data_IF_894593670468
#
_entry.id   IF_894593670468
#
_cell.length_a   1.000
_cell.length_b   1.000
_cell.length_c   1.000
_cell.angle_alpha   90.00
_cell.angle_beta   90.00
_cell.angle_gamma   90.00
#
_symmetry.space_group_name_H-M   'P 1'
#
loop_
_entity.id
_entity.type
_entity.pdbx_description
1 polymer ?
#
# COMPACT_ATOMS: atom_id res chain seq x y z
N UNK A 1 -85.08 42.64 43.32
CA UNK A 1 -86.21 41.51 43.14
C UNK A 1 -85.94 41.15 42.63
N UNK A 2 -85.35 39.42 43.26
CA UNK A 2 -85.99 38.52 42.82
C UNK A 2 -85.44 38.08 41.69
N UNK A 3 -84.95 36.65 41.20
CA UNK A 3 -84.53 35.14 41.80
C UNK A 3 -83.86 34.67 41.23
N UNK A 4 -82.96 33.91 41.69
CA UNK A 4 -82.65 32.22 41.94
C UNK A 4 -83.12 31.19 40.83
N UNK A 5 -81.95 30.50 40.79
CA UNK A 5 -81.40 28.97 40.96
C UNK A 5 -81.95 28.38 39.25
N UNK A 6 -81.34 27.72 38.97
CA UNK A 6 -80.92 26.48 38.66
C UNK A 6 -79.74 25.62 38.19
N UNK A 7 -78.93 24.78 39.09
CA UNK A 7 -78.03 24.06 38.51
C UNK A 7 -78.06 22.75 37.59
N UNK A 8 -77.58 22.24 36.73
CA UNK A 8 -77.49 21.13 36.30
C UNK A 8 -76.13 21.01 36.21
N UNK A 9 -75.42 20.05 36.63
CA UNK A 9 -74.45 19.36 36.52
C UNK A 9 -74.24 18.36 35.19
N UNK A 10 -73.62 18.92 34.44
CA UNK A 10 -73.16 17.78 33.21
C UNK A 10 -71.71 17.26 33.73
N UNK A 11 -71.37 16.01 34.09
CA UNK A 11 -70.01 15.44 34.15
C UNK A 11 -70.15 14.71 32.65
N UNK A 12 -69.02 15.57 31.49
CA UNK A 12 -68.31 15.34 30.34
C UNK A 12 -66.64 14.58 30.68
N UNK A 13 -66.47 13.50 30.43
CA UNK A 13 -65.03 13.26 30.45
C UNK A 13 -63.98 13.37 29.90
N UNK A 14 -63.05 14.29 30.66
CA UNK A 14 -61.80 14.54 29.82
C UNK A 14 -60.87 13.78 29.77
N UNK A 15 -61.45 13.17 28.26
CA UNK A 15 -60.36 11.96 27.52
C UNK A 15 -59.00 12.49 27.64
N UNK A 16 -58.30 12.35 28.23
CA UNK A 16 -57.00 12.58 28.40
C UNK A 16 -56.25 11.67 27.22
N UNK A 17 -56.24 12.21 25.98
CA UNK A 17 -54.76 11.80 25.13
C UNK A 17 -53.69 12.20 25.63
N UNK A 18 -52.78 11.15 25.91
CA UNK A 18 -51.59 10.88 26.39
C UNK A 18 -51.30 10.69 24.90
N UNK A 19 -50.77 11.61 24.09
CA UNK A 19 -49.72 11.40 23.26
C UNK A 19 -48.42 11.15 23.55
N UNK A 20 -48.44 9.52 23.48
CA UNK A 20 -46.50 9.33 23.71
C UNK A 20 -45.91 9.26 22.86
N UNK A 21 -44.85 11.01 23.10
CA UNK A 21 -44.25 11.64 22.19
C UNK A 21 -42.88 10.16 22.46
N UNK A 22 -42.81 9.37 21.43
CA UNK A 22 -41.90 7.94 21.42
C UNK A 22 -40.89 9.67 21.27
N UNK A 23 -39.73 9.90 21.73
CA UNK A 23 -38.48 10.26 21.55
C UNK A 23 -38.06 9.45 21.03
N UNK A 24 -37.68 9.16 19.79
CA UNK A 24 -36.97 8.31 18.78
C UNK A 24 -35.24 9.30 19.17
N UNK A 25 -34.66 8.87 20.36
CA UNK A 25 -33.28 9.10 20.59
C UNK A 25 -32.70 8.31 19.40
N UNK A 26 -32.40 9.48 18.36
CA UNK A 26 -31.62 9.11 17.31
C UNK A 26 -30.03 8.40 18.14
N UNK A 27 -29.92 7.29 18.45
CA UNK A 27 -28.80 6.52 18.48
C UNK A 27 -27.66 7.02 17.77
N UNK A 28 -27.32 7.83 17.95
CA UNK A 28 -25.25 8.14 16.90
C UNK A 28 -25.46 6.61 16.55
N UNK A 29 -25.57 6.50 15.09
CA UNK A 29 -25.08 5.00 14.72
C UNK A 29 -23.84 4.47 15.26
N UNK A 30 -23.96 3.48 15.93
CA UNK A 30 -22.80 2.69 16.49
C UNK A 30 -21.73 2.54 15.29
N UNK A 31 -20.86 2.83 15.30
CA UNK A 31 -19.92 2.71 13.82
C UNK A 31 -18.68 1.90 14.37
N UNK A 32 -18.21 1.47 13.64
CA UNK A 32 -16.51 1.13 13.97
C UNK A 32 -15.55 1.95 13.39
N UNK A 33 -15.00 2.98 13.99
CA UNK A 33 -13.99 4.14 13.73
C UNK A 33 -12.72 3.55 12.99
N UNK A 34 -12.29 3.34 11.82
CA UNK A 34 -10.63 2.86 11.31
C UNK A 34 -9.85 4.43 10.87
N UNK A 35 -8.88 4.16 10.62
CA UNK A 35 -8.07 5.61 10.95
C UNK A 35 -7.27 5.00 9.05
N UNK A 36 -7.22 6.16 8.82
CA UNK A 36 -6.48 6.37 7.58
C UNK A 36 -4.97 7.24 8.06
N UNK A 37 -3.76 6.81 7.63
CA UNK A 37 -2.39 7.29 8.07
C UNK A 37 -1.67 7.38 7.01
N UNK A 38 -1.77 7.94 5.53
CA UNK A 38 -1.09 8.67 4.69
C UNK A 38 -0.90 10.29 4.52
N UNK A 39 0.16 10.50 3.67
CA UNK A 39 0.52 11.77 3.61
C UNK A 39 -0.36 12.23 2.44
N UNK A 40 -0.67 13.19 2.21
CA UNK A 40 -1.80 13.84 1.71
C UNK A 40 -1.31 14.84 1.14
N UNK A 41 -0.12 15.69 1.49
CA UNK A 41 0.96 16.50 1.27
C UNK A 41 2.25 16.06 1.35
N UNK A 42 3.44 16.91 0.84
CA UNK A 42 4.96 16.36 0.94
C UNK A 42 5.53 15.50 -0.30
N UNK A 43 6.67 15.46 -0.58
CA UNK A 43 6.87 13.78 -1.04
C UNK A 43 6.44 12.73 -1.63
N UNK A 44 5.87 12.17 -0.49
CA UNK A 44 5.32 11.06 -0.94
C UNK A 44 3.82 11.21 -1.17
N UNK A 45 3.10 12.86 -1.33
CA UNK A 45 1.38 12.74 -1.77
C UNK A 45 1.67 11.87 -3.09
N UNK A 46 2.39 12.06 -4.23
CA UNK A 46 1.75 11.25 -4.91
C UNK A 46 1.84 9.84 -5.12
N UNK A 47 2.15 9.32 -4.35
CA UNK A 47 2.10 7.90 -4.30
C UNK A 47 1.04 7.74 -2.85
N UNK A 48 0.69 8.34 -2.45
CA UNK A 48 0.38 7.95 -0.53
C UNK A 48 -1.47 8.99 -0.88
N UNK A 49 -2.19 9.55 -1.75
CA UNK A 49 -2.95 10.33 -1.99
C UNK A 49 -3.99 9.00 -2.50
N UNK A 50 -3.87 8.48 -3.76
CA UNK A 50 -4.67 7.08 -4.38
C UNK A 50 -4.99 6.22 -3.44
N UNK A 51 -3.68 5.96 -1.79
CA UNK A 51 -4.24 5.42 -0.88
C UNK A 51 -5.38 5.28 -0.09
N UNK A 52 -5.94 6.49 0.13
CA UNK A 52 -6.58 7.03 1.22
C UNK A 52 -7.69 7.29 0.38
N UNK A 53 -7.90 7.12 -0.86
CA UNK A 53 -8.96 7.34 -1.72
C UNK A 53 -9.33 5.64 -2.12
N UNK A 54 -8.60 4.98 -2.29
CA UNK A 54 -9.00 3.59 -2.45
C UNK A 54 -9.55 3.01 -1.21
N UNK A 55 -9.21 3.31 0.23
CA UNK A 55 -9.22 2.85 1.58
C UNK A 55 -10.65 3.38 1.03
N UNK A 56 -11.09 5.03 1.27
CA UNK A 56 -12.84 5.26 1.06
C UNK A 56 -13.36 4.83 0.29
N UNK A 57 -13.14 4.41 -1.11
CA UNK A 57 -13.96 3.49 -2.07
C UNK A 57 -14.38 2.32 -1.46
N UNK A 58 -13.25 1.40 -0.60
CA UNK A 58 -13.19 -0.11 0.05
C UNK A 58 -14.82 0.38 1.35
N UNK A 59 -14.14 1.48 2.24
CA UNK A 59 -14.95 1.69 3.11
C UNK A 59 -16.50 1.87 2.99
N UNK A 60 -17.03 2.38 2.16
CA UNK A 60 -18.08 2.86 1.19
C UNK A 60 -18.91 1.96 0.74
N UNK A 61 -17.72 0.54 -0.36
CA UNK A 61 -18.39 -0.45 -0.34
C UNK A 61 -18.78 -1.08 0.52
N UNK A 62 -18.10 -1.76 1.76
CA UNK A 62 -18.88 -2.40 2.69
C UNK A 62 -19.60 -1.95 3.49
N UNK A 63 -20.03 -0.22 3.65
CA UNK A 63 -21.02 0.52 4.12
C UNK A 63 -22.60 0.21 3.05
N UNK A 64 -22.28 -0.25 1.84
CA UNK A 64 -23.11 -0.15 1.11
C UNK A 64 -24.04 -1.37 1.32
N UNK A 65 -23.02 -2.54 1.81
CA UNK A 65 -23.26 -4.30 1.66
C UNK A 65 -23.46 -4.54 3.38
N UNK A 66 -23.61 -3.21 4.13
CA UNK A 66 -24.21 -3.40 5.83
C UNK A 66 -22.96 -3.40 6.70
N UNK A 67 -22.08 -3.24 6.61
CA UNK A 67 -21.06 -2.50 6.88
C UNK A 67 -20.21 -3.86 7.57
N UNK A 68 -19.81 -3.89 9.09
CA UNK A 68 -19.49 -5.03 9.53
C UNK A 68 -19.65 -5.10 11.21
N UNK A 69 -20.14 -6.26 10.97
CA UNK A 69 -21.21 -6.70 12.24
C UNK A 69 -22.47 -5.86 12.17
N UNK A 70 -22.74 -5.61 10.99
CA UNK A 70 -23.96 -4.79 11.50
C UNK A 70 -23.95 -2.86 11.26
N UNK A 71 -22.61 -2.74 11.53
CA UNK A 71 -22.51 -1.33 11.77
C UNK A 71 -21.47 -0.78 10.93
N UNK A 72 -21.83 0.36 10.35
CA UNK A 72 -20.82 1.02 9.38
C UNK A 72 -19.64 1.64 10.04
N UNK A 73 -18.72 1.49 8.91
CA UNK A 73 -17.20 2.12 9.23
C UNK A 73 -17.32 3.40 8.71
N UNK A 74 -16.27 3.89 10.15
CA UNK A 74 -15.91 5.88 9.65
C UNK A 74 -14.66 5.70 9.57
N UNK A 75 -14.27 6.15 8.60
CA UNK A 75 -13.02 6.70 8.19
C UNK A 75 -12.48 7.96 8.83
N UNK A 76 -11.45 7.55 9.90
CA UNK A 76 -10.74 9.13 10.74
C UNK A 76 -9.23 9.40 9.67
N UNK A 77 -9.41 10.14 9.20
CA UNK A 77 -8.55 10.66 7.85
C UNK A 77 -7.13 11.69 8.84
N UNK A 78 -5.68 11.32 8.91
CA UNK A 78 -4.83 12.33 8.74
C UNK A 78 -3.37 12.26 8.04
N UNK A 79 -3.24 13.44 7.76
CA UNK A 79 -2.55 13.98 7.09
C UNK A 79 -0.60 13.98 7.44
N UNK A 80 0.11 12.93 7.74
CA UNK A 80 1.19 13.06 8.83
C UNK A 80 2.46 14.10 7.44
N UNK A 81 1.82 14.25 6.28
CA UNK A 81 2.62 15.39 5.62
C UNK A 81 3.93 14.83 4.75
N UNK A 82 4.33 14.10 4.69
CA UNK A 82 5.70 13.52 4.94
C UNK A 82 6.70 13.56 5.81
N UNK A 83 5.94 13.78 7.13
CA UNK A 83 7.32 14.41 8.07
C UNK A 83 7.15 12.80 8.97
N UNK A 84 8.26 12.03 9.30
CA UNK A 84 8.63 10.93 9.98
C UNK A 84 7.87 10.73 11.50
N UNK A 85 8.22 12.17 12.33
CA UNK A 85 7.80 12.35 13.67
C UNK A 85 6.55 12.36 13.56
N UNK A 86 5.39 13.43 12.52
CA UNK A 86 4.72 13.35 13.03
C UNK A 86 3.31 12.39 12.26
N UNK A 87 4.07 11.27 12.15
CA UNK A 87 3.79 9.62 11.68
C UNK A 87 3.17 9.26 12.81
N UNK A 88 4.01 9.14 14.10
CA UNK A 88 3.94 8.71 15.41
C UNK A 88 3.09 9.41 15.75
N UNK A 89 3.13 10.46 15.74
CA UNK A 89 2.20 12.04 16.57
C UNK A 89 0.67 11.87 16.04
N UNK A 90 0.32 11.00 14.43
CA UNK A 90 -0.65 10.79 14.19
C UNK A 90 -1.60 9.60 14.39
N UNK A 91 -0.46 8.55 14.41
CA UNK A 91 -0.60 7.20 15.58
C UNK A 91 -1.18 7.25 16.47
N UNK A 92 -0.36 7.93 17.04
CA UNK A 92 -0.98 8.54 18.65
C UNK A 92 -2.52 8.56 18.46
N UNK A 93 -2.78 9.56 18.06
CA UNK A 93 -4.02 10.09 17.83
C UNK A 93 -4.79 9.74 17.45
N UNK A 94 -4.78 8.81 16.40
CA UNK A 94 -6.02 7.79 15.72
C UNK A 94 -6.41 6.83 16.94
N UNK A 95 -5.55 6.33 17.72
CA UNK A 95 -5.66 5.48 18.18
C UNK A 95 -5.98 5.47 19.85
N UNK A 96 -5.15 6.29 20.46
CA UNK A 96 -5.74 7.13 22.02
C UNK A 96 -6.71 7.93 22.12
N UNK A 97 -7.13 8.64 20.54
CA UNK A 97 -7.90 10.07 21.16
C UNK A 97 -9.50 9.23 20.15
N UNK A 98 -9.29 9.26 18.93
CA UNK A 98 -10.10 8.74 17.96
C UNK A 98 -10.30 7.55 18.47
N UNK A 99 -9.99 6.64 18.89
CA UNK A 99 -10.34 5.02 19.11
C UNK A 99 -10.94 4.59 18.60
N UNK A 100 -9.97 4.34 17.11
CA UNK A 100 -9.75 3.74 15.59
C UNK A 100 -9.55 2.07 16.35
N UNK A 101 -10.35 1.21 15.44
CA UNK A 101 -9.97 -0.35 15.62
C UNK A 101 -8.87 -0.62 14.99
N UNK A 102 -8.94 0.07 13.57
CA UNK A 102 -7.31 -0.44 12.95
C UNK A 102 -7.10 0.62 12.21
N UNK A 103 -6.07 0.49 12.17
CA UNK A 103 -5.01 1.97 10.97
C UNK A 103 -4.88 1.30 9.49
N UNK A 104 -5.02 1.90 8.51
CA UNK A 104 -4.37 1.18 7.23
C UNK A 104 -3.66 2.88 6.78
N UNK A 105 -2.14 2.34 6.78
CA UNK A 105 -1.55 3.03 6.14
C UNK A 105 0.00 3.16 6.09
N UNK A 106 0.80 4.19 5.74
CA UNK A 106 2.16 4.28 5.83
C UNK A 106 2.39 3.81 4.11
N UNK A 107 3.71 4.63 3.65
CA UNK A 107 4.17 4.09 2.46
C UNK A 107 5.69 3.92 2.97
N UNK A 108 6.53 4.78 3.57
CA UNK A 108 7.99 4.54 3.99
C UNK A 108 7.93 3.33 4.64
N UNK A 109 9.23 2.81 4.46
CA UNK A 109 9.74 2.57 5.89
C UNK A 109 10.25 2.85 6.88
N UNK A 110 10.46 4.10 6.91
CA UNK A 110 10.86 5.05 8.12
C UNK A 110 9.43 5.47 8.89
N UNK A 111 8.56 5.82 7.97
CA UNK A 111 7.40 5.79 8.94
C UNK A 111 6.29 5.22 9.55
N UNK A 112 6.46 3.40 9.17
CA UNK A 112 6.17 2.29 10.03
C UNK A 112 6.90 2.57 10.77
N UNK A 113 8.21 1.94 10.78
CA UNK A 113 9.09 2.25 12.06
C UNK A 113 9.26 3.71 12.75
N UNK A 114 8.57 4.50 12.33
CA UNK A 114 8.12 5.33 13.68
C UNK A 114 7.04 5.53 14.15
N UNK A 115 5.54 5.10 13.51
CA UNK A 115 4.64 4.69 14.13
C UNK A 115 4.83 3.33 15.13
N UNK A 116 6.08 2.10 14.99
CA UNK A 116 5.64 0.74 15.80
C UNK A 116 5.61 1.21 17.02
N UNK A 117 6.34 1.81 18.07
CA UNK A 117 6.18 1.58 19.39
C UNK A 117 4.88 2.10 19.70
N UNK A 118 4.29 2.98 19.29
CA UNK A 118 2.72 3.24 19.20
C UNK A 118 1.94 2.19 19.38
N UNK A 119 1.93 1.70 18.27
CA UNK A 119 1.00 0.31 17.89
C UNK A 119 1.41 -1.00 18.87
N UNK A 120 2.75 -1.23 19.77
CA UNK A 120 2.51 -2.23 20.68
C UNK A 120 2.27 -1.40 21.68
N UNK A 121 2.73 -0.57 22.52
CA UNK A 121 2.01 0.59 23.40
C UNK A 121 0.75 0.25 23.79
N UNK A 122 0.25 0.80 22.81
CA UNK A 122 -1.32 0.78 22.74
C UNK A 122 -2.76 -0.78 22.13
N UNK A 123 -1.44 -1.44 21.54
CA UNK A 123 -1.67 -3.04 21.62
C UNK A 123 -3.26 -2.79 20.09
N UNK A 124 -2.36 -1.92 19.00
CA UNK A 124 -3.68 -1.86 17.72
C UNK A 124 -3.34 -2.34 16.83
N UNK A 125 -3.19 -2.04 15.55
CA UNK A 125 -3.37 -2.94 14.48
C UNK A 125 -3.32 -1.85 13.64
N UNK A 126 -2.15 -1.81 12.67
CA UNK A 126 -1.20 -1.12 11.54
C UNK A 126 -1.62 -2.49 10.27
N UNK A 127 -2.40 -2.22 9.09
CA UNK A 127 -2.08 -2.74 7.99
C UNK A 127 -1.35 -2.05 7.26
N UNK A 128 -0.21 -2.69 6.84
CA UNK A 128 0.86 -1.58 5.71
C UNK A 128 0.93 -2.54 4.42
N UNK A 129 0.32 -1.51 3.52
CA UNK A 129 -0.02 -2.02 2.41
C UNK A 129 1.26 -1.89 1.15
N UNK A 130 2.38 -1.45 1.37
CA UNK A 130 3.47 -1.42 0.96
C UNK A 130 4.60 -2.22 0.80
N UNK A 131 5.51 -2.29 -0.43
CA UNK A 131 6.63 -3.17 -0.49
C UNK A 131 7.67 -2.66 0.62
N UNK A 132 8.38 -3.44 0.86
CA UNK A 132 9.87 -3.25 2.17
C UNK A 132 10.58 -4.32 2.31
N UNK A 133 12.08 -3.80 2.81
CA UNK A 133 13.39 -4.38 3.03
C UNK A 133 13.09 -6.23 3.86
N UNK A 134 11.61 -6.01 4.15
CA UNK A 134 12.07 -7.70 5.33
C UNK A 134 12.81 -6.69 6.58
N UNK A 135 13.93 -7.79 7.60
CA UNK A 135 14.10 -8.00 8.58
C UNK A 135 13.55 -7.35 9.50
N UNK A 136 12.03 -7.63 9.45
CA UNK A 136 11.06 -6.97 10.49
C UNK A 136 9.89 -8.41 10.46
N UNK A 137 9.34 -8.48 11.80
CA UNK A 137 8.22 -8.71 12.06
C UNK A 137 7.81 -8.41 13.29
N UNK A 138 6.30 -7.90 13.19
CA UNK A 138 5.86 -7.33 14.46
C UNK A 138 4.15 -7.99 14.73
N UNK A 139 4.53 -8.11 16.08
CA UNK A 139 3.09 -8.72 16.09
C UNK A 139 1.53 -8.22 15.82
N UNK A 140 1.53 -6.57 16.24
CA UNK A 140 0.50 -5.03 15.40
C UNK A 140 0.90 -4.85 13.97
N UNK A 141 1.66 -5.21 13.32
CA UNK A 141 1.58 -5.27 11.83
C UNK A 141 1.19 -6.31 11.08
N UNK A 142 0.21 -6.39 10.32
CA UNK A 142 -0.16 -6.84 9.06
C UNK A 142 0.31 -6.39 7.92
N UNK A 143 1.17 -6.96 7.10
CA UNK A 143 1.64 -6.67 5.76
C UNK A 143 1.11 -7.11 4.43
N UNK A 144 0.71 -6.51 3.79
CA UNK A 144 0.26 -6.71 2.65
C UNK A 144 0.78 -6.68 1.39
N UNK A 145 2.04 -5.53 1.63
CA UNK A 145 2.64 -5.43 0.41
C UNK A 145 4.04 -6.40 0.50
N UNK A 146 4.84 -6.21 -0.62
CA UNK A 146 5.80 -7.52 -0.87
C UNK A 146 7.05 -7.26 0.04
N UNK A 147 8.04 -8.25 0.44
CA UNK A 147 9.08 -8.75 1.25
C UNK A 147 9.75 -9.07 -0.19
N UNK A 148 11.26 -8.84 0.37
CA UNK A 148 12.03 -8.83 -1.11
C UNK A 148 12.19 -10.13 -1.36
N UNK A 149 11.35 -11.02 -0.48
CA UNK A 149 11.52 -12.70 -2.00
C UNK A 149 10.46 -13.08 -2.68
N UNK A 150 9.43 -11.68 -2.59
CA UNK A 150 8.47 -11.06 -2.85
C UNK A 150 8.40 -10.01 -4.29
N UNK A 151 9.28 -9.29 -4.61
CA UNK A 151 9.73 -8.29 -5.33
C UNK A 151 11.74 -7.92 -6.00
N UNK A 152 12.31 -7.77 -4.94
CA UNK A 152 13.66 -7.13 -5.08
C UNK A 152 14.40 -8.37 -5.60
N UNK A 153 14.55 -9.74 -5.25
CA UNK A 153 15.54 -10.92 -5.53
C UNK A 153 14.54 -11.58 -6.90
N UNK A 154 13.48 -11.76 -7.04
CA UNK A 154 13.04 -12.45 -8.37
C UNK A 154 13.07 -11.30 -10.11
N UNK A 155 13.15 -9.94 -9.33
CA UNK A 155 13.25 -8.86 -10.59
C UNK A 155 15.03 -8.76 -10.65
N UNK A 156 15.45 -8.70 -9.37
CA UNK A 156 17.39 -9.00 -10.00
C UNK A 156 17.67 -10.61 -10.71
N UNK A 157 16.72 -11.20 -10.62
CA UNK A 157 16.91 -12.66 -11.53
C UNK A 157 16.41 -12.99 -12.58
N UNK A 158 15.76 -12.17 -12.70
CA UNK A 158 15.04 -11.57 -14.06
C UNK A 158 15.98 -10.91 -14.47
N UNK A 159 16.50 -9.75 -14.45
CA UNK A 159 17.69 -9.01 -14.95
C UNK A 159 19.11 -9.57 -15.61
N UNK A 160 19.16 -10.80 -14.85
CA UNK A 160 20.42 -11.53 -14.80
C UNK A 160 19.74 -12.63 -15.90
N UNK A 161 19.09 -13.22 -15.98
CA UNK A 161 18.17 -14.35 -16.94
C UNK A 161 18.57 -13.54 -18.62
N UNK A 162 18.26 -14.66 -19.30
CA UNK A 162 18.49 -13.91 -20.79
C UNK A 162 17.40 -13.35 -21.51
N UNK A 163 16.30 -13.55 -20.93
CA UNK A 163 14.93 -13.08 -20.86
C UNK A 163 15.00 -11.24 -20.79
N UNK A 164 15.79 -11.34 -19.29
CA UNK A 164 15.95 -9.85 -18.49
C UNK A 164 17.43 -8.80 -19.72
N UNK A 165 17.73 -9.58 -20.20
CA UNK A 165 18.87 -8.74 -20.76
C UNK A 165 20.24 -9.74 -20.32
N UNK A 166 19.96 -10.49 -19.76
CA UNK A 166 21.73 -10.96 -19.02
C UNK A 166 22.45 -10.31 -18.16
N UNK A 167 22.27 -9.34 -17.51
CA UNK A 167 22.80 -8.43 -16.75
C UNK A 167 24.13 -8.59 -15.99
N UNK A 168 25.11 -8.30 -15.76
CA UNK A 168 26.75 -8.50 -15.10
C UNK A 168 26.62 -7.39 -14.31
N UNK A 169 26.87 -6.72 -14.33
CA UNK A 169 26.61 -5.40 -13.82
C UNK A 169 25.75 -4.60 -13.38
N UNK A 170 25.81 -3.89 -12.15
CA UNK A 170 24.28 -3.46 -11.22
C UNK A 170 24.66 -2.15 -10.81
N UNK A 171 23.65 -1.20 -11.05
CA UNK A 171 23.73 0.17 -9.98
C UNK A 171 22.30 0.17 -9.05
N UNK A 172 22.77 -0.11 -8.07
CA UNK A 172 21.64 0.07 -7.23
C UNK A 172 21.34 1.25 -6.58
N UNK A 173 20.57 2.46 -7.36
CA UNK A 173 20.39 3.70 -7.15
C UNK A 173 18.97 3.72 -6.27
N UNK A 174 18.94 4.16 -4.86
CA UNK A 174 17.78 4.39 -3.87
C UNK A 174 17.84 6.13 -3.05
N UNK A 175 16.89 6.38 -2.68
CA UNK A 175 16.94 6.95 -1.85
C UNK A 175 17.61 7.31 -0.60
N UNK A 176 17.92 7.82 0.04
CA UNK A 176 18.67 7.38 1.54
C UNK A 176 18.16 7.57 2.56
N UNK A 177 17.39 6.76 2.85
CA UNK A 177 16.69 5.87 4.14
C UNK A 177 16.57 4.13 4.04
N UNK A 178 15.77 3.83 5.39
CA UNK A 178 16.43 2.02 5.95
C UNK A 178 15.64 1.44 4.74
N UNK A 179 14.58 1.33 4.11
CA UNK A 179 14.51 0.86 2.84
C UNK A 179 15.29 0.45 2.01
N UNK A 180 16.05 1.45 1.39
CA UNK A 180 17.07 1.73 -0.05
C UNK A 180 18.11 0.58 0.81
N UNK A 181 18.83 1.33 1.66
CA UNK A 181 19.97 1.04 2.12
C UNK A 181 19.85 -0.76 3.08
N UNK A 182 19.09 -1.13 3.52
CA UNK A 182 18.94 -2.28 3.49
C UNK A 182 18.36 -3.61 2.44
N UNK A 183 17.84 -2.78 1.14
CA UNK A 183 17.39 -3.51 0.32
C UNK A 183 18.75 -4.09 -0.58
N UNK A 184 19.05 -2.70 -0.45
CA UNK A 184 20.58 -2.73 -1.55
C UNK A 184 21.89 -4.01 -0.88
N UNK A 185 21.62 -3.87 0.70
CA UNK A 185 22.81 -4.44 1.38
C UNK A 185 22.18 -6.09 1.20
N UNK A 186 20.79 -6.34 0.95
CA UNK A 186 20.55 -7.85 0.94
C UNK A 186 20.68 -7.83 -0.98
N UNK A 187 20.90 -7.18 -1.83
CA UNK A 187 20.63 -7.47 -3.06
C UNK A 187 22.50 -7.68 -3.12
N UNK A 188 23.52 -6.45 -2.77
CA UNK A 188 24.45 -7.13 -2.73
C UNK A 188 25.23 -8.57 -2.19
N UNK A 189 24.28 -8.65 -1.45
CA UNK A 189 25.08 -10.15 -1.26
C UNK A 189 24.53 -11.48 -1.79
N UNK A 190 22.96 -11.06 -2.09
CA UNK A 190 22.38 -11.95 -3.31
C UNK A 190 23.51 -12.03 -4.75
N UNK A 191 23.32 -10.82 -4.84
CA UNK A 191 23.90 -10.59 -6.51
C UNK A 191 25.64 -11.43 -6.30
N UNK A 192 26.05 -11.41 -5.09
CA UNK A 192 27.79 -11.52 -4.63
C UNK A 192 27.39 -13.36 -4.19
N UNK A 193 26.48 -13.37 -4.52
CA UNK A 193 25.61 -15.25 -4.06
C UNK A 193 25.82 -15.85 -5.39
N UNK A 194 25.61 -14.97 -6.45
CA UNK A 194 25.89 -15.43 -7.96
C UNK A 194 26.80 -15.25 -8.70
N UNK A 195 27.75 -14.46 -8.13
CA UNK A 195 29.33 -14.59 -8.52
C UNK A 195 29.95 -13.62 -9.04
N UNK A 196 28.74 -12.42 -9.22
CA UNK A 196 29.07 -10.53 -9.01
C UNK A 196 30.03 -10.05 -8.40
N UNK A 197 30.83 -9.49 -9.18
CA UNK A 197 31.88 -8.78 -8.30
C UNK A 197 31.90 -8.14 -7.55
N UNK A 198 32.26 -7.20 -6.50
CA UNK A 198 32.06 -5.87 -5.87
C UNK A 198 32.29 -4.61 -7.29
N UNK A 199 33.13 -4.69 -8.20
CA UNK A 199 33.78 -3.74 -8.47
C UNK A 199 32.49 -3.84 -10.05
N UNK A 200 31.88 -4.40 -10.08
CA UNK A 200 30.17 -4.89 -10.64
C UNK A 200 28.93 -4.46 -9.73
N UNK A 201 29.23 -3.55 -8.73
CA UNK A 201 27.63 -3.56 -8.31
C UNK A 201 28.00 -2.17 -7.64
N UNK A 202 27.64 -0.78 -8.14
CA UNK A 202 28.17 0.62 -7.80
C UNK A 202 26.36 0.98 -6.76
N UNK A 203 26.88 1.14 -5.82
CA UNK A 203 25.43 1.54 -5.17
C UNK A 203 25.66 3.47 -4.88
N UNK A 204 24.37 3.99 -5.39
CA UNK A 204 23.89 5.44 -5.69
C UNK A 204 22.78 6.21 -4.21
N UNK A 205 22.92 6.83 -3.54
CA UNK A 205 22.06 7.41 -3.19
C UNK A 205 21.43 8.73 -2.84
N UNK A 206 20.45 9.22 -2.89
CA UNK A 206 19.63 10.75 -3.37
C UNK A 206 18.54 10.63 -1.84
N UNK A 207 18.95 12.30 -1.68
CA UNK A 207 17.99 12.54 -0.16
C UNK A 207 16.58 12.47 -1.00
N UNK A 208 15.22 12.60 -0.11
CA UNK A 208 13.88 13.06 -0.32
C UNK A 208 13.91 14.00 -0.83
N UNK A 209 13.25 13.80 -2.34
CA UNK A 209 12.88 15.34 -2.92
C UNK A 209 14.40 15.94 -3.66
N UNK A 210 14.66 14.75 -4.09
CA UNK A 210 16.24 15.16 -4.77
C UNK A 210 15.78 15.12 -6.12
N UNK A 211 16.32 16.18 -7.37
CA UNK A 211 15.49 16.61 -8.47
C UNK A 211 16.43 16.52 -9.43
N UNK A 212 17.99 16.68 -9.07
CA UNK A 212 19.18 16.95 -9.68
C UNK A 212 19.93 15.37 -10.56
N UNK A 213 18.88 14.87 -11.83
CA UNK A 213 19.87 13.50 -11.92
C UNK A 213 21.05 13.35 -12.67
N UNK A 214 21.54 14.57 -13.44
CA UNK A 214 21.92 14.78 -14.26
C UNK A 214 23.36 13.73 -14.21
N UNK A 215 24.19 14.26 -13.46
CA UNK A 215 25.62 13.54 -13.15
C UNK A 215 25.22 11.97 -12.63
N UNK A 216 24.04 11.32 -12.19
CA UNK A 216 23.84 10.37 -11.62
C UNK A 216 23.09 9.35 -12.91
N UNK A 217 23.08 9.92 -13.49
CA UNK A 217 22.59 9.42 -15.28
C UNK A 217 23.98 9.25 -15.82
N UNK A 218 24.60 10.38 -16.18
CA UNK A 218 26.25 10.38 -16.59
C UNK A 218 27.00 9.32 -16.72
N UNK A 219 26.96 9.01 -14.55
CA UNK A 219 27.99 8.12 -14.27
C UNK A 219 27.27 7.02 -14.50
N UNK A 220 25.76 6.27 -14.24
CA UNK A 220 25.63 5.26 -15.14
C UNK A 220 25.64 4.94 -16.51
N UNK A 221 25.60 5.34 -17.37
CA UNK A 221 26.03 5.75 -18.63
C UNK A 221 27.44 5.14 -18.77
N UNK A 222 28.51 5.64 -18.09
CA UNK A 222 29.66 5.59 -17.98
C UNK A 222 30.38 4.17 -17.42
N UNK A 223 29.46 3.52 -16.29
CA UNK A 223 29.75 2.84 -15.69
C UNK A 223 28.97 1.50 -16.81
N UNK A 224 27.77 1.67 -17.02
CA UNK A 224 26.96 0.62 -18.40
C UNK A 224 28.35 0.25 -19.68
N UNK A 225 29.49 1.24 -20.02
CA UNK A 225 30.47 1.12 -21.15
C UNK A 225 31.07 -0.28 -20.86
N UNK A 226 31.70 -0.73 -19.13
CA UNK A 226 32.19 -1.78 -18.81
C UNK A 226 31.53 -2.85 -18.83
N UNK A 227 30.05 -3.40 -19.74
CA UNK A 227 29.59 -4.21 -19.92
C UNK A 227 28.18 -4.36 -19.11
N UNK A 228 27.50 -5.26 -19.57
CA UNK A 228 26.28 -5.86 -20.06
C UNK A 228 25.34 -5.31 -18.40
N UNK A 229 24.75 -3.93 -18.30
CA UNK A 229 24.49 -3.29 -16.96
C UNK A 229 22.99 -3.17 -16.71
N UNK A 230 22.07 -3.40 -15.53
CA UNK A 230 21.39 -2.54 -15.26
C UNK A 230 21.70 -2.06 -13.89
N UNK A 231 19.96 -1.48 -14.25
CA UNK A 231 19.57 -0.49 -12.73
C UNK A 231 18.72 -0.65 -11.98
N UNK A 232 18.69 -0.81 -10.37
CA UNK A 232 17.67 -1.82 -9.74
C UNK A 232 17.27 -0.20 -8.75
N UNK A 233 15.92 0.34 -8.99
CA UNK A 233 15.75 1.82 -8.63
C UNK A 233 14.83 1.46 -7.16
N UNK A 234 15.29 1.90 -6.22
CA UNK A 234 14.54 1.95 -4.79
C UNK A 234 14.29 3.93 -4.38
N UNK A 235 14.49 4.55 -5.51
CA UNK A 235 14.21 5.88 -5.13
C UNK A 235 12.59 6.09 -5.13
N UNK A 236 12.03 6.67 -3.78
CA UNK A 236 10.24 7.28 -3.96
C UNK A 236 9.56 8.19 -4.07
N UNK A 237 8.49 8.17 -3.65
CA UNK A 237 8.26 9.22 -4.20
C UNK A 237 7.96 10.14 -5.02
N UNK A 238 8.27 11.69 -5.20
CA UNK A 238 8.33 12.94 -6.58
C UNK A 238 9.72 12.59 -6.89
N UNK A 239 10.99 12.56 -5.95
CA UNK A 239 11.99 12.22 -6.78
C UNK A 239 11.70 10.87 -8.53
N UNK A 240 10.82 10.29 -8.41
CA UNK A 240 11.11 9.42 -9.46
C UNK A 240 11.12 10.47 -10.89
N UNK A 241 9.90 11.38 -10.97
CA UNK A 241 9.45 12.02 -12.08
C UNK A 241 10.91 12.77 -12.83
N UNK A 242 11.91 13.74 -12.30
CA UNK A 242 12.79 14.26 -12.24
C UNK A 242 13.82 12.85 -12.75
N UNK A 243 14.05 12.17 -12.02
CA UNK A 243 14.73 10.57 -12.46
C UNK A 243 14.64 10.12 -13.90
N UNK A 244 13.42 9.52 -14.35
CA UNK A 244 12.84 9.40 -15.91
C UNK A 244 12.76 10.22 -16.62
N UNK A 245 12.91 11.63 -16.14
CA UNK A 245 12.93 12.80 -17.49
C UNK A 245 14.34 12.82 -17.66
N UNK A 246 15.40 12.56 -16.75
CA UNK A 246 16.77 12.46 -17.10
C UNK A 246 17.05 11.42 -18.06
N UNK A 247 16.59 10.29 -17.65
CA UNK A 247 16.75 8.86 -18.04
C UNK A 247 16.34 9.11 -19.68
N UNK A 248 15.32 9.72 -19.78
CA UNK A 248 14.90 10.26 -21.10
C UNK A 248 15.58 10.71 -21.71
N UNK A 249 15.86 12.02 -21.31
CA UNK A 249 16.70 13.16 -22.10
C UNK A 249 18.59 12.12 -22.26
N UNK A 250 18.82 12.24 -21.64
CA UNK A 250 19.93 10.94 -22.07
C UNK A 250 20.39 9.87 -22.78
N UNK A 251 19.12 9.67 -23.32
CA UNK A 251 18.85 8.66 -24.21
C UNK A 251 18.60 7.39 -23.92
N UNK A 252 18.78 6.85 -22.54
CA UNK A 252 19.81 5.33 -22.44
C UNK A 252 17.90 4.45 -21.99
N UNK A 253 18.49 3.85 -22.98
CA UNK A 253 17.33 2.93 -23.62
C UNK A 253 17.08 1.63 -22.78
N UNK A 254 15.99 1.13 -22.50
CA UNK A 254 16.28 -0.17 -21.71
C UNK A 254 16.65 -1.81 -22.72
N UNK A 255 17.01 -1.47 -23.69
CA UNK A 255 18.01 -2.69 -24.55
C UNK A 255 19.09 -2.01 -24.26
N UNK A 256 19.60 -1.22 -24.23
CA UNK A 256 21.20 -0.96 -23.52
C UNK A 256 21.67 -0.97 -21.70
N UNK A 257 20.39 -0.62 -20.97
CA UNK A 257 20.50 -0.75 -19.39
C UNK A 257 19.43 -0.19 -19.05
N UNK A 258 18.65 -1.74 -18.84
CA UNK A 258 17.45 -1.94 -18.14
C UNK A 258 16.95 -1.34 -17.16
N UNK A 259 15.90 -0.58 -16.72
CA UNK A 259 15.90 -0.30 -15.39
C UNK A 259 15.08 -0.89 -14.79
N UNK A 260 14.75 -1.07 -13.57
CA UNK A 260 13.95 -2.23 -12.45
C UNK A 260 13.63 -1.25 -11.81
N UNK A 261 12.38 -0.60 -11.36
CA UNK A 261 12.07 0.20 -10.13
C UNK A 261 11.22 -0.81 -8.99
N UNK A 262 11.02 -0.86 -7.76
CA UNK A 262 10.14 -1.08 -6.53
C UNK A 262 9.58 -0.19 -6.35
N UNK A 263 9.16 1.23 -6.37
CA UNK A 263 8.20 2.02 -6.20
C UNK A 263 7.80 2.94 -7.24
N UNK A 264 7.59 2.36 -8.42
CA UNK A 264 7.20 3.14 -9.78
C UNK A 264 6.12 2.14 -10.21
N UNK A 265 4.85 2.23 -10.18
CA UNK A 265 3.43 1.61 -10.27
C UNK A 265 2.92 3.15 -11.70
N UNK A 266 1.71 2.81 -12.13
CA UNK A 266 0.80 3.37 -12.91
C UNK A 266 0.68 5.13 -12.28
N UNK A 267 0.58 5.04 -11.21
CA UNK A 267 0.00 6.43 -10.90
C UNK A 267 1.30 7.01 -10.45
N UNK A 268 2.54 6.64 -10.61
CA UNK A 268 3.98 7.77 -10.86
C UNK A 268 4.09 7.74 -11.86
N UNK A 269 3.77 7.05 -13.07
CA UNK A 269 3.95 7.05 -14.53
C UNK A 269 3.11 8.19 -15.13
N UNK A 270 2.14 8.66 -14.58
CA UNK A 270 1.17 9.80 -14.93
C UNK A 270 2.08 11.21 -14.65
N UNK A 271 2.94 11.75 -14.30
CA UNK A 271 4.12 12.37 -14.21
C UNK A 271 4.75 12.49 -15.08
N UNK A 272 4.96 11.82 -16.00
CA UNK A 272 6.32 11.24 -16.79
C UNK A 272 5.86 11.22 -18.41
N UNK A 273 6.57 11.51 -19.43
CA UNK A 273 6.37 11.03 -20.79
C UNK A 273 7.34 9.42 -20.72
N UNK A 274 5.84 8.93 -20.77
CA UNK A 274 6.46 7.06 -21.47
C UNK A 274 7.67 6.91 -22.42
N UNK A 275 6.86 7.71 -23.28
CA UNK A 275 7.73 7.35 -24.90
C UNK A 275 9.28 6.76 -24.79
N UNK A 276 10.11 7.61 -24.22
CA UNK A 276 11.95 7.69 -23.83
C UNK A 276 11.83 6.58 -22.86
N UNK A 277 10.94 6.21 -22.23
CA UNK A 277 10.87 4.96 -21.26
C UNK A 277 10.79 3.71 -21.59
N UNK A 278 9.95 3.60 -22.98
CA UNK A 278 9.79 1.97 -23.67
C UNK A 278 10.70 1.08 -23.04
N UNK A 279 10.31 -0.28 -22.63
CA UNK A 279 10.59 -1.43 -21.81
C UNK A 279 11.41 -1.37 -20.88
N UNK A 280 11.97 -0.31 -20.32
CA UNK A 280 12.04 -0.34 -18.94
C UNK A 280 11.12 -0.97 -17.66
N UNK A 281 11.54 -1.50 -16.56
CA UNK A 281 10.54 -2.64 -15.92
C UNK A 281 10.20 -1.52 -14.47
N UNK A 282 9.26 -2.35 -14.17
CA UNK A 282 8.88 -2.26 -12.79
C UNK A 282 8.72 -3.84 -12.26
N UNK A 283 8.91 -4.09 -10.70
CA UNK A 283 8.39 -5.48 -9.89
C UNK A 283 7.09 -5.20 -9.05
N UNK A 284 6.15 -5.79 -9.52
CA UNK A 284 5.32 -5.58 -7.93
C UNK A 284 4.55 -7.13 -8.00
N UNK A 285 3.63 -6.92 -7.45
CA UNK A 285 2.60 -8.06 -6.64
C UNK A 285 1.24 -7.98 -7.96
N UNK A 286 0.84 -7.17 -8.66
CA UNK A 286 -0.41 -6.32 -9.02
C UNK A 286 0.45 -5.26 -10.39
N UNK A 287 -0.53 -5.42 -11.39
CA UNK A 287 -0.73 -4.57 -12.40
C UNK A 287 -2.18 -4.43 -12.95
N UNK A 288 -2.74 -3.07 -13.29
CA UNK A 288 -3.93 -2.66 -13.44
C UNK A 288 -3.74 -3.40 -14.93
N UNK A 289 -3.03 -3.74 -16.05
CA UNK A 289 -3.10 -4.11 -16.72
C UNK A 289 -3.48 -5.91 -17.08
N UNK A 290 -3.58 -6.75 -15.67
CA UNK A 290 -4.00 -7.87 -15.56
C UNK A 290 -5.36 -8.04 -15.86
N UNK A 291 -5.61 -9.30 -16.69
CA UNK A 291 -7.11 -9.60 -16.95
C UNK A 291 -7.49 -10.86 -16.51
N UNK A 292 -8.34 -10.60 -15.59
CA UNK A 292 -9.56 -11.23 -15.06
C UNK A 292 -10.45 -10.06 -14.56
N UNK A 293 -11.70 -11.11 -14.04
CA UNK A 293 -13.03 -10.83 -13.69
C UNK A 293 -13.02 -9.73 -12.39
N UNK A 294 -12.20 -10.63 -11.65
CA UNK A 294 -12.03 -9.18 -10.23
C UNK A 294 -11.24 -8.21 -10.32
N UNK A 295 -10.34 -8.24 -11.42
CA UNK A 295 -9.52 -7.04 -11.64
C UNK A 295 -10.44 -5.97 -12.88
N UNK A 296 -11.39 -6.43 -13.55
CA UNK A 296 -12.29 -5.63 -14.38
C UNK A 296 -13.54 -4.86 -13.10
N UNK A 297 -13.79 -5.71 -12.50
CA UNK A 297 -14.48 -4.88 -11.39
C UNK A 297 -14.12 -3.61 -10.53
N UNK A 298 -12.94 -4.58 -9.53
CA UNK A 298 -12.36 -3.40 -9.42
C UNK A 298 -11.93 -1.77 -10.01
N UNK A 299 -11.54 -2.15 -11.10
CA UNK A 299 -11.12 -1.12 -11.89
C UNK A 299 -12.42 -0.33 -12.24
N UNK A 300 -12.99 -0.92 -12.52
CA UNK A 300 -14.37 0.13 -12.29
C UNK A 300 -14.95 0.45 -11.75
N UNK A 301 -14.44 -0.17 -10.27
CA UNK A 301 -15.39 0.66 -9.02
C UNK A 301 -14.23 2.16 -8.46
N UNK A 302 -13.45 1.67 -9.02
CA UNK A 302 -12.41 2.88 -8.84
C UNK A 302 -12.88 4.08 -9.62
N UNK A 303 -12.69 3.78 -11.03
CA UNK A 303 -13.27 4.65 -12.17
C UNK A 303 -14.38 5.42 -11.50
N UNK A 304 -15.22 4.69 -11.29
CA UNK A 304 -16.96 5.03 -10.53
C UNK A 304 -16.94 6.14 -9.77
N UNK A 305 -15.76 5.33 -8.79
CA UNK A 305 -15.77 6.19 -7.89
C UNK A 305 -14.77 7.63 -7.58
N UNK A 306 -13.87 7.33 -8.51
CA UNK A 306 -13.53 8.64 -8.55
C UNK A 306 -14.15 9.81 -9.58
N UNK A 307 -15.05 9.25 -10.06
CA UNK A 307 -16.14 10.11 -11.19
C UNK A 307 -17.26 11.07 -9.70
N UNK A 308 -17.88 10.03 -8.83
CA UNK A 308 -19.06 10.02 -8.14
C UNK A 308 -18.08 11.31 -7.09
N UNK A 309 -16.71 10.86 -6.54
CA UNK A 309 -16.40 11.81 -5.66
C UNK A 309 -15.18 13.14 -5.98
N UNK A 310 -15.81 13.17 -7.33
CA UNK A 310 -15.09 13.99 -8.17
C UNK A 310 -13.96 14.52 -8.27
N UNK A 311 -12.98 13.22 -8.32
CA UNK A 311 -11.44 13.44 -7.61
C UNK A 311 -10.58 14.07 -8.56
N UNK A 312 -9.62 14.87 -8.54
CA UNK A 312 -8.56 15.64 -9.14
C UNK A 312 -8.07 14.45 -10.38
N UNK A 313 -8.20 14.45 -11.48
CA UNK A 313 -7.84 13.86 -13.34
C UNK A 313 -8.78 12.45 -13.26
N UNK A 314 -10.31 12.88 -12.80
CA UNK A 314 -10.79 11.24 -12.61
C UNK A 314 -11.30 10.65 -13.76
N UNK A 315 -11.03 11.24 -14.95
CA UNK A 315 -10.91 10.82 -16.43
C UNK A 315 -9.63 9.80 -16.42
N UNK A 316 -8.55 9.95 -15.92
CA UNK A 316 -6.75 9.16 -16.00
C UNK A 316 -6.54 8.48 -14.77
N UNK A 317 -7.54 8.46 -13.68
CA UNK A 317 -7.52 7.74 -12.88
C UNK A 317 -6.65 6.32 -12.86
N UNK A 318 -6.01 5.84 -12.84
CA UNK A 318 -5.51 4.07 -12.66
C UNK A 318 -5.36 3.70 -11.08
N UNK A 319 -5.32 2.42 -11.34
CA UNK A 319 -5.11 1.18 -10.08
C UNK A 319 -3.20 0.84 -9.99
N UNK A 320 -2.71 0.23 -9.07
CA UNK A 320 -1.59 -0.19 -8.62
C UNK A 320 -1.41 -1.10 -7.84
N UNK A 321 -0.26 -1.65 -7.24
CA UNK A 321 -0.28 -2.49 -6.82
C UNK A 321 -0.31 -2.05 -4.96
N UNK A 322 -0.20 -1.24 -4.05
CA UNK A 322 -0.20 -0.28 -2.96
C UNK A 322 -2.01 -0.52 -2.80
N UNK A 323 -2.41 0.09 -3.96
CA UNK A 323 -4.09 0.31 -3.95
C UNK A 323 -4.90 -0.94 -3.80
N UNK A 324 -4.40 -1.96 -4.75
CA UNK A 324 -4.84 -3.39 -4.74
C UNK A 324 -4.46 -3.95 -2.92
N UNK A 325 -3.37 -3.59 -2.57
CA UNK A 325 -2.80 -4.57 -1.57
C UNK A 325 -3.92 -3.28 0.10
N UNK A 326 -4.32 -2.49 -0.29
CA UNK A 326 -4.91 -1.60 0.85
C UNK A 326 -6.69 -2.02 0.46
N UNK A 327 -6.67 -2.14 -0.54
CA UNK A 327 -8.28 -3.02 -0.92
C UNK A 327 -8.25 -4.51 -0.36
N UNK A 328 -7.12 -5.22 -0.56
CA UNK A 328 -7.19 -6.68 0.22
C UNK A 328 -7.00 -6.58 1.63
N UNK A 329 -6.50 -5.41 2.24
CA UNK A 329 -5.83 -5.42 3.73
C UNK A 329 -7.38 -4.96 4.10
N UNK A 330 -8.14 -4.23 3.81
CA UNK A 330 -9.14 -3.97 4.30
C UNK A 330 -10.02 -4.62 4.67
N UNK A 331 -10.23 -5.93 3.45
CA UNK A 331 -11.60 -6.48 3.10
C UNK A 331 -10.88 -7.89 4.02
N UNK A 332 -9.79 -8.02 4.27
CA UNK A 332 -9.27 -9.26 5.40
C UNK A 332 -9.47 -8.85 6.60
N UNK A 333 -9.25 -7.93 6.89
CA UNK A 333 -9.54 -7.39 8.31
C UNK A 333 -10.94 -7.41 8.65
N UNK A 334 -11.52 -6.90 7.57
CA UNK A 334 -13.44 -7.31 7.42
C UNK A 334 -13.61 -8.59 8.12
N UNK A 335 -12.92 -9.48 7.02
CA UNK A 335 -13.42 -10.87 7.38
C UNK A 335 -12.91 -11.55 9.37
N UNK A 336 -11.70 -10.63 9.03
CA UNK A 336 -11.26 -11.12 10.61
C UNK A 336 -11.64 -10.84 11.97
N UNK A 337 -12.39 -9.90 11.57
CA UNK A 337 -13.47 -8.94 12.61
C UNK A 337 -14.82 -9.60 12.74
N UNK A 338 -14.91 -10.45 11.73
CA UNK A 338 -16.80 -10.95 11.71
C UNK A 338 -16.19 -12.43 12.20
N UNK A 339 -15.25 -13.05 11.75
CA UNK A 339 -14.76 -14.47 12.18
C UNK A 339 -14.59 -13.96 13.67
N UNK A 340 -13.86 -13.42 14.13
CA UNK A 340 -14.00 -13.51 15.48
C UNK A 340 -14.64 -12.80 16.34
N UNK A 341 -16.01 -12.26 15.58
CA UNK A 341 -17.06 -11.55 16.00
C UNK A 341 -16.61 -10.34 17.51
N UNK A 342 -15.75 -9.63 16.65
CA UNK A 342 -15.02 -8.55 18.18
C UNK A 342 -14.28 -7.58 17.02
N UNK A 343 -13.64 -6.57 17.38
CA UNK A 343 -12.75 -5.76 17.00
C UNK A 343 -11.43 -5.78 17.45
N UNK A 344 -11.39 -6.24 19.26
CA UNK A 344 -10.31 -6.67 20.14
C UNK A 344 -9.13 -6.95 18.91
N UNK A 345 -7.97 -6.38 19.34
CA UNK A 345 -6.89 -6.36 18.82
C UNK A 345 -6.16 -8.07 18.40
N UNK A 346 -6.41 -8.63 19.40
CA UNK A 346 -5.59 -10.16 19.71
C UNK A 346 -6.41 -10.94 19.12
N UNK A 347 -7.56 -10.91 19.46
CA UNK A 347 -8.66 -11.95 18.52
C UNK A 347 -9.09 -11.80 16.95
N UNK A 348 -8.72 -10.31 16.56
CA UNK A 348 -8.22 -10.24 14.87
C UNK A 348 -7.07 -10.88 14.47
N UNK A 349 -6.13 -10.56 15.13
CA UNK A 349 -4.70 -11.34 14.70
C UNK A 349 -5.36 -13.07 14.82
N UNK A 350 -5.46 -13.54 16.00
CA UNK A 350 -5.68 -15.16 15.82
C UNK A 350 -7.01 -15.16 14.52
N UNK A 351 -7.75 -14.10 14.31
CA UNK A 351 -8.46 -14.54 13.40
C UNK A 351 -8.44 -14.66 11.77
N UNK A 352 -7.38 -13.80 11.84
CA UNK A 352 -6.37 -13.45 10.34
C UNK A 352 -5.30 -14.86 9.74
N UNK A 353 -5.30 -15.48 10.85
CA UNK A 353 -4.09 -16.38 10.35
C UNK A 353 -4.41 -17.48 9.42
N UNK A 354 -4.12 -18.08 8.17
CA UNK A 354 -4.68 -18.19 7.14
C UNK A 354 -6.28 -17.91 6.20
N UNK A 355 -6.42 -16.83 6.53
CA UNK A 355 -7.44 -16.34 6.08
C UNK A 355 -7.13 -16.04 4.33
N UNK A 356 -7.91 -15.92 3.17
CA UNK A 356 -7.40 -16.23 2.00
C UNK A 356 -8.69 -14.96 1.50
N UNK A 357 -7.88 -13.99 0.29
CA UNK A 357 -9.05 -13.64 -0.61
C UNK A 357 -8.58 -13.65 -1.65
N UNK A 358 -9.90 -13.62 -2.64
CA UNK A 358 -9.71 -13.38 -3.71
C UNK A 358 -9.65 -12.32 -4.70
N UNK A 359 -7.57 -11.88 -4.92
CA UNK A 359 -7.07 -10.43 -5.44
C UNK A 359 -7.70 -10.17 -6.80
N UNK A 360 -7.71 -8.68 -7.06
CA UNK A 360 -7.37 -8.13 -8.32
C UNK A 360 -6.37 -8.48 -9.00
N UNK A 361 -5.13 -9.26 -8.51
CA UNK A 361 -3.90 -10.07 -9.09
C UNK A 361 -4.18 -10.90 -9.95
N UNK A 362 -5.27 -11.21 -9.74
CA UNK A 362 -6.30 -12.76 -10.37
C UNK A 362 -5.88 -14.44 -9.21
N UNK A 363 -4.95 -13.81 -8.23
CA UNK A 363 -4.88 -15.04 -7.45
C UNK A 363 -5.71 -15.13 -6.56
N UNK A 364 -5.55 -15.91 -5.34
CA UNK A 364 -5.87 -16.33 -4.37
C UNK A 364 -4.99 -16.23 -3.30
N UNK A 365 -4.74 -14.81 -2.66
CA UNK A 365 -3.80 -14.68 -1.42
C UNK A 365 -3.81 -14.93 -0.36
N UNK A 366 -3.49 -15.61 0.58
CA UNK A 366 -3.45 -15.91 1.59
C UNK A 366 -2.56 -14.98 2.67
N UNK A 367 -3.21 -15.00 3.64
CA UNK A 367 -2.16 -14.25 4.86
C UNK A 367 -1.37 -15.56 5.67
N UNK A 368 -0.33 -15.26 5.78
CA UNK A 368 0.77 -16.27 6.78
C UNK A 368 0.25 -16.41 7.98
N UNK A 369 0.10 -18.04 8.39
CA UNK A 369 0.05 -18.05 9.99
C UNK A 369 0.57 -17.99 10.94
N UNK A 370 1.75 -17.48 10.57
CA UNK A 370 3.21 -17.43 11.56
C UNK A 370 3.83 -15.82 11.55
N UNK A 371 4.16 -14.96 9.94
CA UNK A 371 4.61 -13.90 10.00
C UNK A 371 3.83 -13.20 9.52
N UNK A 372 2.59 -12.78 9.54
CA UNK A 372 1.69 -12.00 9.21
C UNK A 372 1.89 -10.95 7.90
N UNK A 373 2.49 -11.72 7.06
CA UNK A 373 2.25 -11.56 5.35
C UNK A 373 1.64 -11.97 4.88
N UNK A 374 1.22 -11.00 3.30
CA UNK A 374 0.20 -11.85 2.58
C UNK A 374 1.58 -13.03 1.44
N UNK A 375 1.01 -14.58 1.73
CA UNK A 375 1.61 -14.48 -0.28
C UNK A 375 0.76 -13.93 -1.21
N UNK A 376 1.87 -13.50 -1.87
CA UNK A 376 1.37 -12.85 -3.21
C UNK A 376 2.18 -13.44 -4.36
N UNK A 377 2.02 -12.95 -5.63
CA UNK A 377 2.61 -13.80 -7.11
C UNK A 377 3.93 -12.52 -7.21
N UNK A 378 4.75 -12.58 -8.01
CA UNK A 378 5.75 -11.77 -8.01
C UNK A 378 5.15 -11.42 -9.73
N UNK A 379 5.28 -10.25 -10.07
CA UNK A 379 5.36 -9.93 -11.72
C UNK A 379 5.92 -8.33 -11.79
N UNK A 380 6.78 -9.05 -13.34
CA UNK A 380 7.74 -7.85 -14.18
C UNK A 380 6.82 -7.52 -15.38
N UNK A 381 6.38 -6.17 -14.97
CA UNK A 381 6.03 -5.40 -15.66
C UNK A 381 6.57 -4.36 -16.86
N UNK A 382 6.89 -3.93 -18.09
CA UNK A 382 7.45 -3.17 -19.03
C UNK A 382 6.81 -2.15 -19.43
N UNK A 383 7.33 -0.76 -19.02
CA UNK A 383 6.48 0.48 -19.35
C UNK A 383 6.10 0.50 -20.93
N UNK A 384 4.78 0.82 -21.39
CA UNK A 384 3.98 1.42 -22.14
C UNK A 384 4.37 2.33 -22.52
N UNK A 385 3.85 2.86 -23.69
CA UNK A 385 3.94 4.80 -24.16
C UNK A 385 2.51 5.01 -23.91
N UNK A 386 1.46 4.60 -22.97
CA UNK A 386 0.18 4.78 -22.38
C UNK A 386 0.53 4.91 -20.76
N UNK A 387 1.42 4.61 -20.58
CA UNK A 387 2.10 4.73 -19.05
C UNK A 387 1.45 3.33 -18.31
N UNK A 388 0.68 2.48 -19.14
CA UNK A 388 0.58 1.04 -18.49
C UNK A 388 1.92 0.24 -19.00
N UNK A 389 1.68 -0.70 -17.88
CA UNK A 389 2.42 -1.91 -18.22
C UNK A 389 1.97 -3.08 -18.67
N UNK A 390 3.68 -4.09 -19.73
CA UNK A 390 2.93 -4.87 -20.04
C UNK A 390 3.80 -6.16 -19.02
N UNK A 391 2.46 -7.65 -18.48
CA UNK A 391 3.40 -8.09 -17.53
C UNK A 391 4.22 -9.21 -18.37
N UNK A 392 5.72 -9.45 -18.66
CA UNK A 392 6.41 -9.98 -19.21
C UNK A 392 7.05 -11.24 -18.68
N UNK A 393 6.91 -11.27 -17.28
CA UNK A 393 7.29 -12.29 -16.45
C UNK A 393 6.22 -12.48 -15.19
N UNK A 394 5.90 -13.72 -14.69
CA UNK A 394 5.36 -13.65 -13.80
C UNK A 394 5.49 -14.88 -13.07
N UNK A 395 5.15 -15.07 -11.82
CA UNK A 395 5.26 -16.67 -10.88
C UNK A 395 3.86 -17.41 -10.88
N UNK A 396 3.87 -18.34 -10.92
CA UNK A 396 2.67 -20.01 -11.23
C UNK A 396 1.90 -19.61 -10.33
N UNK A 397 2.12 -18.67 -9.24
CA UNK A 397 1.32 -18.37 -7.84
C UNK A 397 1.98 -17.88 -6.91
N UNK A 398 1.18 -17.32 -5.87
CA UNK A 398 1.21 -16.83 -4.65
C UNK A 398 2.70 -16.92 -3.83
N UNK A 399 3.54 -16.30 -3.88
CA UNK A 399 5.03 -16.92 -2.71
C UNK A 399 4.80 -16.23 -1.71
N UNK A 400 5.41 -17.33 -0.53
CA UNK A 400 5.44 -17.25 0.63
C UNK A 400 6.30 -16.00 1.04
N UNK A 401 6.03 -15.47 2.14
CA UNK A 401 6.96 -14.06 2.12
C UNK A 401 7.84 -14.80 3.22
N UNK A 402 8.90 -14.05 2.77
CA UNK A 402 10.40 -14.55 3.83
C UNK A 402 10.71 -13.08 4.29
N UNK A 403 10.27 -12.36 5.51
CA UNK A 403 10.36 -11.13 5.97
C UNK A 403 12.02 -11.21 6.43
N UNK A 404 12.81 -12.60 7.26
CA UNK A 404 14.07 -12.27 7.43
C UNK A 404 15.04 -13.19 5.76
N UNK A 405 15.89 -12.31 5.62
CA UNK A 405 16.63 -12.63 4.16
C UNK A 405 17.23 -13.70 4.41
N UNK A 406 17.61 -14.58 3.56
CA UNK A 406 18.61 -15.73 3.56
C UNK A 406 19.73 -15.20 3.50
N UNK A 407 20.12 -14.02 2.94
CA UNK A 407 21.64 -13.20 2.22
C UNK A 407 21.83 -12.14 3.62
N UNK A 408 21.43 -12.32 4.49
CA UNK A 408 22.06 -11.09 6.09
C UNK A 408 22.25 -12.35 6.80
N UNK A 409 23.54 -11.83 7.16
CA UNK A 409 24.05 -12.90 8.15
C UNK A 409 23.05 -12.59 10.08
N UNK A 410 23.38 -13.94 10.31
CA UNK A 410 22.37 -13.98 11.59
C UNK A 410 20.82 -14.02 11.34
N UNK A 411 20.08 -14.31 9.93
CA UNK A 411 19.18 -14.33 10.23
C UNK A 411 18.55 -16.11 10.00
N UNK A 412 19.60 -17.08 10.34
CA UNK A 412 19.35 -19.14 9.88
C UNK A 412 18.79 -19.05 10.79
N UNK A 413 18.43 -18.63 12.16
CA UNK A 413 17.38 -18.89 13.21
C UNK A 413 15.66 -18.23 13.13
N UNK A 414 16.05 -17.24 12.28
CA UNK A 414 14.35 -16.45 11.89
C UNK A 414 13.84 -16.96 10.88
N UNK A 415 14.89 -17.67 9.73
CA UNK A 415 14.15 -18.01 8.64
C UNK A 415 13.07 -19.05 8.75
N UNK A 416 12.56 -19.46 9.78
CA UNK A 416 11.86 -20.64 10.18
C UNK A 416 10.64 -20.13 10.63
N UNK A 417 10.09 -19.15 10.83
CA UNK A 417 9.27 -17.58 10.96
C UNK A 417 8.73 -17.45 9.76
#
# INVERSE_FOLDING_TARGET
MTRRTFLKVAASGALTLMTSASILQAHAADTIKVGILHSLSGTMAISETSLKDVALMTIDEINAKGGVMGKKLEAVIVDPASNWPLFAEKARQLVAQDKVAVVFGCWTSVSRKSVLPVFKELNSLLFYPVQYEGEELEKNVFYTGAAPNQQAIPATEYLMSKEGGGAKRFVLLGTDYVYPRTTNKILRAFLKSKGVKDTDIDEVYTPFGHSDYQTIVANIKKFSAGGKTAVISTINGDSNVPFYKELGNAGLKATDVPVVAFSVGEEELRGVDTKPLLGHLAAWNYFESVKNPVNTAFIKQWKDYAVAKKLPNQSTVVTNDPMEATYVGIHMWKQAVEKAKSTDTDKVITAMAGQTFKSPSGFELTMDQTNHHLHKPVMIGEIKGDGQFNVVWKTKGPVRAQPWSPFIAGNESKQKL
#
